data_IF_543722399540
#
_entry.id   IF_543722399540
#
_cell.length_a   1.000
_cell.length_b   1.000
_cell.length_c   1.000
_cell.angle_alpha   90.00
_cell.angle_beta   90.00
_cell.angle_gamma   90.00
#
_symmetry.space_group_name_H-M   'P 1'
#
loop_
_entity.id
_entity.type
_entity.pdbx_description
1 polymer ?
#
# COMPACT_ATOMS: atom_id res chain seq x y z
N UNK A 1 3.16 -14.67 6.81
CA UNK A 1 2.53 -13.28 6.61
C UNK A 1 1.95 -13.15 5.28
N UNK A 2 0.30 -13.01 5.43
CA UNK A 2 0.07 -12.97 4.36
C UNK A 2 -0.39 -11.65 4.01
N UNK A 3 0.31 -11.32 3.08
CA UNK A 3 0.27 -9.73 2.78
C UNK A 3 -1.02 -9.46 2.10
N UNK A 4 -1.87 -8.94 2.18
CA UNK A 4 -3.40 -8.46 1.52
C UNK A 4 -3.08 -7.97 0.25
N UNK A 5 -3.77 -8.36 -0.82
CA UNK A 5 -3.32 -7.08 -1.80
C UNK A 5 -4.48 -6.49 -1.89
N UNK A 6 -4.12 -5.14 -1.89
CA UNK A 6 -5.22 -3.70 -1.74
C UNK A 6 -5.61 -3.65 -3.49
N UNK A 7 -5.33 -3.95 -4.11
CA UNK A 7 -5.94 -3.73 -5.55
C UNK A 7 -4.40 -4.00 -6.94
N UNK A 8 -5.30 -4.90 -7.39
CA UNK A 8 -4.44 -5.57 -8.82
C UNK A 8 -4.99 -4.84 -10.11
N UNK A 9 -3.74 -4.63 -10.90
CA UNK A 9 -4.23 -3.89 -12.35
C UNK A 9 -3.18 -4.53 -13.68
N UNK A 10 -3.87 -4.22 -14.53
CA UNK A 10 -2.39 -4.64 -15.67
C UNK A 10 -2.18 -3.76 -16.21
N UNK A 11 -0.82 -2.87 -16.37
CA UNK A 11 0.23 -1.92 -16.94
C UNK A 11 0.86 -2.31 -18.06
N UNK A 12 0.89 -1.23 -18.56
CA UNK A 12 1.88 -1.13 -19.34
C UNK A 12 3.25 -0.16 -19.34
N UNK A 13 4.56 -0.84 -19.38
CA UNK A 13 5.32 -0.25 -18.91
C UNK A 13 6.45 -0.56 -19.69
N UNK A 14 7.17 0.59 -20.26
CA UNK A 14 8.07 0.26 -21.25
C UNK A 14 8.07 -0.28 -22.44
N UNK A 15 6.77 -0.15 -23.16
CA UNK A 15 5.97 -1.11 -23.75
C UNK A 15 5.50 -2.50 -24.02
N UNK A 16 5.32 -2.91 -22.88
CA UNK A 16 5.66 -4.08 -21.82
C UNK A 16 4.23 -4.21 -21.01
N UNK A 17 3.72 -5.47 -21.21
CA UNK A 17 2.55 -5.81 -20.27
C UNK A 17 3.12 -6.19 -18.85
N UNK A 18 2.87 -5.66 -18.19
CA UNK A 18 3.17 -5.77 -16.31
C UNK A 18 1.92 -5.89 -15.53
N UNK A 19 1.74 -7.36 -14.72
CA UNK A 19 1.01 -7.75 -13.86
C UNK A 19 1.33 -6.30 -12.42
N UNK A 20 0.38 -5.13 -12.18
CA UNK A 20 0.89 -4.91 -11.01
C UNK A 20 -0.04 -5.04 -9.73
N UNK A 21 0.80 -4.86 -8.34
CA UNK A 21 -0.21 -5.45 -7.77
C UNK A 21 0.45 -4.33 -6.18
N UNK A 22 -0.68 -4.00 -5.81
CA UNK A 22 -0.19 -2.64 -4.71
C UNK A 22 -0.72 -3.77 -3.56
N UNK A 23 -0.04 -3.82 -2.77
CA UNK A 23 -0.10 -3.78 -1.32
C UNK A 23 0.29 -2.66 -0.27
N UNK A 24 0.38 -3.33 1.14
CA UNK A 24 0.04 -1.82 2.01
C UNK A 24 1.94 -0.98 2.30
N UNK A 25 2.56 -1.80 1.98
CA UNK A 25 3.92 -1.65 2.16
C UNK A 25 5.06 -1.99 1.12
N UNK A 26 4.08 -2.02 0.15
CA UNK A 26 4.88 -2.00 -1.01
C UNK A 26 3.81 -2.27 -2.53
N UNK A 27 4.76 -1.35 -3.70
CA UNK A 27 4.03 -2.18 -5.25
C UNK A 27 4.96 -3.20 -5.85
N UNK A 28 4.29 -4.01 -6.19
CA UNK A 28 5.00 -5.07 -7.37
C UNK A 28 5.22 -4.94 -8.22
N UNK A 29 5.52 -5.46 -9.15
CA UNK A 29 4.82 -5.48 -10.72
C UNK A 29 5.97 -6.30 -11.18
N UNK A 30 5.28 -7.92 -12.04
CA UNK A 30 6.03 -8.57 -13.16
C UNK A 30 5.61 -8.24 -14.33
N UNK A 31 7.12 -7.91 -14.94
CA UNK A 31 7.13 -7.64 -16.70
C UNK A 31 6.89 -9.07 -17.44
N UNK A 32 6.17 -8.91 -17.98
CA UNK A 32 5.95 -10.05 -19.00
C UNK A 32 6.99 -9.75 -20.08
N UNK A 33 8.04 -10.88 -19.95
CA UNK A 33 9.31 -10.75 -20.89
C UNK A 33 8.32 -11.52 -22.16
N UNK A 34 8.48 -11.25 -23.59
CA UNK A 34 8.67 -12.02 -24.36
C UNK A 34 8.42 -13.82 -24.74
N UNK A 35 7.61 -14.43 -24.63
CA UNK A 35 7.23 -15.34 -24.68
C UNK A 35 8.68 -16.03 -25.79
N UNK A 36 9.44 -17.11 -25.08
CA UNK A 36 10.50 -17.33 -25.50
C UNK A 36 10.36 -17.94 -26.54
N UNK A 37 9.03 -18.38 -27.24
CA UNK A 37 8.42 -19.17 -28.65
C UNK A 37 8.71 -17.93 -29.63
N UNK A 38 8.95 -17.21 -29.58
CA UNK A 38 9.98 -16.32 -30.84
C UNK A 38 11.35 -16.69 -30.58
N UNK A 39 12.11 -16.57 -29.65
CA UNK A 39 13.41 -17.41 -29.89
C UNK A 39 13.36 -18.44 -30.67
N UNK A 40 12.48 -19.52 -30.75
CA UNK A 40 12.19 -20.61 -31.35
C UNK A 40 11.87 -20.54 -33.12
N UNK A 41 10.99 -19.64 -33.12
CA UNK A 41 10.65 -19.64 -34.39
C UNK A 41 11.95 -18.75 -35.51
N UNK A 42 12.98 -17.94 -34.87
CA UNK A 42 14.29 -17.39 -34.95
C UNK A 42 15.60 -18.59 -35.05
N UNK A 43 15.17 -19.94 -34.96
CA UNK A 43 16.12 -20.86 -34.80
C UNK A 43 15.44 -21.99 -35.69
N UNK A 44 13.96 -22.07 -36.19
CA UNK A 44 13.51 -22.88 -37.25
C UNK A 44 14.09 -22.71 -38.65
N UNK A 45 14.31 -21.18 -38.92
CA UNK A 45 14.33 -20.65 -40.41
C UNK A 45 15.25 -20.17 -41.03
N UNK A 46 16.63 -20.71 -40.58
CA UNK A 46 17.91 -20.52 -41.05
C UNK A 46 18.96 -19.68 -40.82
N UNK A 47 19.58 -19.59 -39.65
CA UNK A 47 20.75 -19.18 -40.63
C UNK A 47 21.31 -18.14 -40.16
N UNK A 48 20.86 -16.84 -40.17
CA UNK A 48 21.32 -15.44 -39.99
C UNK A 48 21.12 -14.36 -39.58
N UNK A 49 19.95 -14.38 -39.36
CA UNK A 49 18.88 -13.40 -38.81
C UNK A 49 18.99 -12.82 -37.17
N UNK A 50 19.80 -13.95 -36.41
CA UNK A 50 19.87 -13.26 -34.72
C UNK A 50 20.62 -12.17 -34.16
N UNK A 51 21.15 -11.37 -35.60
CA UNK A 51 22.27 -10.65 -35.51
C UNK A 51 21.82 -9.28 -35.64
N UNK A 52 20.68 -9.39 -36.59
CA UNK A 52 19.58 -7.97 -37.20
C UNK A 52 19.18 -7.49 -36.44
N UNK A 53 18.15 -8.00 -34.96
CA UNK A 53 17.77 -7.75 -34.37
C UNK A 53 18.42 -7.39 -32.94
N UNK A 54 18.80 -6.19 -32.49
CA UNK A 54 19.72 -6.29 -31.47
C UNK A 54 18.87 -6.16 -30.39
N UNK A 55 18.24 -7.07 -29.96
CA UNK A 55 17.29 -7.13 -28.93
C UNK A 55 18.07 -7.39 -27.57
N UNK A 56 18.21 -6.06 -26.69
CA UNK A 56 18.52 -6.16 -25.20
C UNK A 56 17.45 -7.02 -24.81
N UNK A 57 17.72 -8.10 -24.37
CA UNK A 57 17.43 -8.61 -23.40
C UNK A 57 16.61 -8.16 -22.30
N UNK A 58 15.80 -7.08 -22.15
CA UNK A 58 15.03 -6.28 -21.23
C UNK A 58 14.62 -7.56 -20.11
N UNK A 59 15.45 -8.08 -19.06
CA UNK A 59 14.69 -8.45 -17.92
C UNK A 59 13.97 -9.02 -17.11
N UNK A 60 13.16 -10.36 -17.59
CA UNK A 60 12.37 -10.88 -17.04
C UNK A 60 12.07 -10.71 -15.86
N UNK A 61 11.95 -9.65 -14.94
CA UNK A 61 12.29 -9.77 -13.30
C UNK A 61 10.56 -9.12 -12.98
N UNK A 62 10.54 -9.68 -11.60
CA UNK A 62 9.79 -9.28 -10.69
C UNK A 62 10.40 -8.28 -10.16
N UNK A 63 9.74 -6.52 -10.22
CA UNK A 63 10.18 -5.36 -9.43
C UNK A 63 9.28 -4.97 -8.46
N UNK A 64 10.16 -4.05 -7.47
CA UNK A 64 9.35 -4.08 -5.99
C UNK A 64 9.71 -2.29 -5.89
N UNK A 65 8.96 -1.81 -5.49
CA UNK A 65 9.05 -0.33 -4.50
C UNK A 65 8.42 -0.55 -3.02
N UNK A 66 9.15 -0.24 -2.09
CA UNK A 66 8.62 -0.22 -1.31
C UNK A 66 7.64 1.25 -0.72
N UNK A 67 5.98 0.86 -0.91
CA UNK A 67 5.54 2.71 -0.16
C UNK A 67 6.35 3.93 0.50
N UNK A 68 6.91 3.54 1.49
CA UNK A 68 7.81 4.52 1.70
C UNK A 68 8.68 5.62 1.47
N UNK A 69 9.14 4.58 -0.07
CA UNK A 69 10.24 4.87 -0.67
C UNK A 69 10.11 6.05 -1.92
N UNK A 70 8.12 5.97 -2.00
CA UNK A 70 7.46 6.87 -2.97
C UNK A 70 7.56 8.23 -1.84
N UNK A 71 7.65 9.35 -3.03
CA UNK A 71 8.04 10.54 -2.48
C UNK A 71 6.93 11.17 -3.05
N UNK A 72 6.55 10.80 -4.72
CA UNK A 72 5.30 12.17 -5.23
C UNK A 72 4.12 10.52 -6.12
N UNK A 73 2.97 10.63 -6.26
CA UNK A 73 2.49 9.73 -7.12
C UNK A 73 1.81 10.77 -8.44
N UNK A 74 1.91 11.37 -9.75
CA UNK A 74 1.38 12.24 -10.27
C UNK A 74 0.65 11.51 -11.50
N UNK A 75 -0.61 12.04 -12.34
CA UNK A 75 -1.41 11.56 -13.16
C UNK A 75 -0.84 12.19 -14.50
N UNK A 76 -0.98 11.95 -15.97
CA UNK A 76 -0.54 12.50 -17.41
C UNK A 76 -1.17 11.60 -18.07
N UNK A 77 -2.26 12.50 -18.78
CA UNK A 77 -2.81 12.15 -19.81
C UNK A 77 -1.77 11.30 -20.71
N UNK A 78 -2.67 10.52 -21.56
CA UNK A 78 -1.33 9.54 -22.05
C UNK A 78 -2.06 9.01 -23.56
N UNK A 79 -2.66 9.87 -24.54
CA UNK A 79 -3.24 9.69 -25.25
C UNK A 79 -5.27 9.40 -25.13
N UNK A 80 -6.15 8.74 -25.61
CA UNK A 80 -7.25 8.92 -25.62
C UNK A 80 -8.19 7.91 -24.09
N UNK A 81 -7.70 6.59 -24.37
CA UNK A 81 -7.66 5.43 -24.03
C UNK A 81 -7.06 5.71 -22.21
N UNK A 82 -5.23 6.12 -21.94
CA UNK A 82 -4.64 5.66 -21.31
C UNK A 82 -4.36 6.91 -20.47
N UNK A 83 -3.86 6.48 -19.52
CA UNK A 83 -3.25 7.67 -18.24
C UNK A 83 -2.43 6.90 -17.93
N UNK A 84 -1.25 8.16 -18.08
CA UNK A 84 0.21 7.53 -17.05
C UNK A 84 0.07 7.63 -15.68
N UNK A 85 0.24 7.04 -14.71
CA UNK A 85 0.40 7.11 -13.02
C UNK A 85 2.09 7.63 -12.87
N UNK A 86 2.48 8.09 -12.99
CA UNK A 86 3.86 8.02 -12.84
C UNK A 86 4.47 7.99 -10.76
N UNK A 87 4.95 7.29 -10.56
CA UNK A 87 5.15 7.08 -9.52
C UNK A 87 6.71 7.68 -9.04
N UNK A 88 6.69 8.28 -8.01
CA UNK A 88 8.21 9.08 -8.02
C UNK A 88 9.02 8.47 -6.91
N UNK A 89 9.96 7.60 -6.18
CA UNK A 89 10.70 6.92 -5.65
C UNK A 89 12.42 7.18 -5.19
N UNK A 90 12.76 7.41 -4.13
CA UNK A 90 13.79 7.57 -3.81
C UNK A 90 15.19 6.94 -4.80
N UNK A 91 14.84 6.33 -5.82
CA UNK A 91 15.87 5.94 -6.63
C UNK A 91 15.34 5.21 -7.61
N UNK A 92 14.20 6.01 -8.39
CA UNK A 92 13.96 5.97 -10.03
C UNK A 92 12.36 6.36 -9.83
N UNK A 93 11.94 6.92 -11.10
CA UNK A 93 10.74 6.71 -11.08
C UNK A 93 9.93 5.75 -12.41
N UNK A 94 8.85 5.21 -12.38
CA UNK A 94 8.14 4.39 -12.80
C UNK A 94 7.11 4.91 -13.48
N UNK A 95 6.38 4.83 -14.51
CA UNK A 95 5.50 5.10 -15.15
C UNK A 95 4.86 4.20 -15.49
N UNK A 96 3.36 3.75 -15.14
CA UNK A 96 2.28 2.98 -14.94
C UNK A 96 1.44 3.66 -15.85
N UNK A 97 1.27 2.92 -17.47
CA UNK A 97 0.27 2.90 -18.03
C UNK A 97 -1.16 2.32 -17.78
N UNK A 98 -1.77 3.01 -17.35
CA UNK A 98 -3.69 2.61 -16.79
C UNK A 98 -4.53 3.12 -17.60
N UNK A 99 -5.73 2.14 -17.65
CA UNK A 99 -7.15 2.99 -18.54
C UNK A 99 -7.35 3.87 -18.19
N UNK A 100 -8.08 4.78 -18.35
CA UNK A 100 -8.21 6.34 -18.01
C UNK A 100 -9.72 6.33 -16.81
N UNK A 101 -10.29 5.42 -16.79
CA UNK A 101 -11.36 4.63 -15.90
C UNK A 101 -10.46 4.20 -14.21
N UNK A 102 -9.14 3.57 -14.67
CA UNK A 102 -9.00 2.91 -13.37
C UNK A 102 -7.66 4.27 -12.81
N UNK A 103 -7.32 5.23 -13.50
CA UNK A 103 -6.64 5.85 -12.82
C UNK A 103 -6.88 6.79 -11.81
N UNK A 104 -8.44 6.95 -11.75
CA UNK A 104 -8.12 7.88 -10.49
C UNK A 104 -8.04 7.26 -9.27
N UNK A 105 -8.71 6.04 -9.22
CA UNK A 105 -8.88 4.91 -8.37
C UNK A 105 -7.48 4.25 -8.00
N UNK A 106 -5.92 4.19 -8.89
CA UNK A 106 -4.85 3.91 -8.71
C UNK A 106 -4.22 4.87 -8.13
N UNK A 107 -4.61 6.38 -8.39
CA UNK A 107 -3.27 7.63 -7.91
C UNK A 107 -4.34 7.66 -6.47
N UNK A 108 -5.51 7.60 -6.07
CA UNK A 108 -5.98 7.75 -4.89
C UNK A 108 -5.69 7.04 -3.86
N UNK A 109 -5.60 5.62 -4.10
CA UNK A 109 -5.12 4.44 -3.39
C UNK A 109 -3.21 4.75 -2.97
N UNK A 110 -2.31 5.21 -4.04
CA UNK A 110 -1.33 5.37 -4.20
C UNK A 110 -1.11 6.69 -3.12
N UNK A 111 -1.66 7.37 -3.22
CA UNK A 111 -1.89 8.82 -2.23
C UNK A 111 -1.86 8.46 -0.87
N UNK A 112 -3.01 8.24 -0.59
CA UNK A 112 -3.65 7.44 0.83
C UNK A 112 -2.47 6.57 2.01
N UNK A 113 -2.01 5.27 1.19
CA UNK A 113 -0.76 4.71 1.55
C UNK A 113 -0.07 6.14 1.84
N UNK A 114 0.88 6.53 1.19
CA UNK A 114 2.11 7.30 0.95
C UNK A 114 2.14 8.21 2.21
N UNK A 115 0.24 8.88 2.40
CA UNK A 115 -0.32 9.45 3.44
C UNK A 115 -0.26 8.91 5.24
N UNK A 116 -0.58 7.40 5.00
CA UNK A 116 -0.81 6.51 5.69
C UNK A 116 -2.09 7.16 6.66
N UNK A 117 -2.95 6.80 5.17
CA UNK A 117 -4.57 6.69 5.54
C UNK A 117 -5.22 5.66 5.65
N UNK A 118 -4.64 4.73 5.17
CA UNK A 118 -5.29 2.98 4.70
C UNK A 118 -4.72 2.70 5.79
N UNK A 119 -5.52 2.18 6.62
CA UNK A 119 -5.17 1.34 8.21
C UNK A 119 -4.26 0.25 7.50
N UNK A 120 -3.00 -0.62 8.20
CA UNK A 120 -2.63 -1.79 7.56
C UNK A 120 -3.49 -2.94 8.48
N UNK A 121 -3.61 -3.99 7.50
CA UNK A 121 -4.51 -4.79 7.82
C UNK A 121 -3.35 -5.62 8.84
N UNK A 122 -3.60 -5.96 9.79
CA UNK A 122 -2.90 -6.61 11.33
C UNK A 122 -2.03 -5.52 11.90
N UNK A 123 -2.34 -4.80 11.76
CA UNK A 123 -1.88 -3.68 13.35
C UNK A 123 -3.54 -4.25 13.99
N UNK A 124 -2.93 -5.09 14.96
CA UNK A 124 -2.66 -5.55 16.11
C UNK A 124 -1.72 -4.66 16.81
N UNK A 125 -1.28 -3.71 17.74
CA UNK A 125 -0.48 -3.25 18.34
C UNK A 125 0.61 -4.66 19.11
N UNK A 126 1.60 -4.98 17.63
CA UNK A 126 2.59 -5.26 17.73
C UNK A 126 4.04 -4.99 18.89
N UNK A 127 3.14 -5.18 20.18
CA UNK A 127 4.33 -4.72 21.25
C UNK A 127 5.63 -4.90 21.21
N UNK A 128 6.60 -3.81 20.73
CA UNK A 128 7.97 -4.38 20.54
C UNK A 128 8.25 -5.11 21.51
N UNK A 129 9.32 -5.85 20.89
CA UNK A 129 10.14 -6.79 22.18
C UNK A 129 10.93 -5.75 22.35
N UNK A 130 10.81 -5.08 23.69
CA UNK A 130 11.75 -5.28 24.71
C UNK A 130 12.49 -6.39 25.15
N UNK A 131 13.77 -6.10 25.27
CA UNK A 131 14.17 -7.61 26.44
C UNK A 131 13.65 -7.36 27.90
N UNK A 132 12.86 -8.56 28.48
CA UNK A 132 12.63 -9.14 28.87
C UNK A 132 12.00 -7.86 30.38
N UNK A 133 11.00 -7.74 30.36
CA UNK A 133 10.76 -7.24 31.40
C UNK A 133 9.24 -8.28 31.98
N UNK A 134 9.39 -9.21 32.78
CA UNK A 134 8.51 -10.25 33.52
C UNK A 134 6.73 -9.48 33.73
N UNK A 135 5.89 -10.55 33.37
CA UNK A 135 4.28 -10.71 33.76
C UNK A 135 3.16 -9.72 33.72
N UNK A 136 1.98 -10.06 33.69
CA UNK A 136 1.15 -9.35 33.90
C UNK A 136 0.12 -8.40 32.69
N UNK A 137 -0.85 -8.63 32.87
CA UNK A 137 -2.06 -9.66 32.19
C UNK A 137 -3.03 -9.18 31.29
N UNK A 138 -3.60 -9.91 30.51
CA UNK A 138 -4.95 -9.82 29.65
C UNK A 138 -5.76 -8.19 29.47
N UNK A 139 -6.88 -8.12 28.54
CA UNK A 139 -7.01 -6.89 27.87
C UNK A 139 -7.95 -6.85 29.42
N UNK A 140 -7.84 -5.79 30.21
CA UNK A 140 -8.86 -4.94 31.07
C UNK A 140 -10.27 -4.61 30.56
N UNK A 141 -11.54 -5.43 30.51
CA UNK A 141 -12.19 -4.32 30.74
C UNK A 141 -12.79 -3.73 31.41
N UNK A 142 -12.39 -2.10 31.32
CA UNK A 142 -12.24 -1.48 31.82
C UNK A 142 -13.62 -0.85 32.99
N UNK A 143 -13.17 -1.34 34.07
CA UNK A 143 -14.45 -1.47 35.03
C UNK A 143 -14.96 0.03 35.17
N UNK A 144 -16.01 -0.06 35.39
CA UNK A 144 -16.83 1.49 35.81
C UNK A 144 -15.87 2.49 36.63
N UNK A 145 -15.32 2.07 37.41
CA UNK A 145 -14.33 2.78 38.38
C UNK A 145 -13.36 3.05 37.30
N UNK A 146 -12.58 2.87 36.75
CA UNK A 146 -11.61 3.13 35.71
C UNK A 146 -12.18 4.18 34.60
N UNK A 147 -13.04 3.83 34.07
CA UNK A 147 -13.99 4.93 33.21
C UNK A 147 -14.18 6.26 34.12
N UNK A 148 -14.67 6.17 35.18
CA UNK A 148 -14.95 7.25 35.67
C UNK A 148 -13.48 8.22 36.18
N UNK A 149 -12.49 7.23 36.34
CA UNK A 149 -11.36 8.37 36.48
C UNK A 149 -10.79 8.94 35.30
N UNK A 150 -11.04 8.36 34.15
CA UNK A 150 -10.58 8.66 32.74
C UNK A 150 -11.48 9.97 32.34
N UNK A 151 -12.77 9.46 32.71
CA UNK A 151 -13.34 11.15 32.57
C UNK A 151 -12.94 12.76 33.15
N UNK A 152 -12.74 12.29 34.73
CA UNK A 152 -11.97 12.89 35.59
C UNK A 152 -10.96 14.20 34.94
N UNK A 153 -9.79 12.95 34.87
CA UNK A 153 -8.38 13.28 33.47
C UNK A 153 -9.19 14.31 32.35
N UNK A 154 -9.51 13.88 31.98
CA UNK A 154 -10.47 14.26 30.19
C UNK A 154 -11.12 16.06 30.67
N UNK A 155 -11.83 16.33 32.17
CA UNK A 155 -12.43 17.58 32.65
C UNK A 155 -11.30 18.05 32.73
N UNK A 156 -9.88 17.91 33.73
CA UNK A 156 -8.82 18.50 34.18
C UNK A 156 -8.04 19.53 32.52
N UNK A 157 -8.01 18.30 31.80
CA UNK A 157 -7.28 18.48 30.98
C UNK A 157 -8.43 19.61 29.63
N UNK A 158 -9.34 19.84 30.16
CA UNK A 158 -10.65 20.99 29.47
C UNK A 158 -11.11 20.69 28.24
N UNK A 159 -10.92 19.53 28.05
CA UNK A 159 -11.41 18.50 27.23
C UNK A 159 -12.75 18.41 26.87
N UNK A 160 -13.43 18.05 27.72
CA UNK A 160 -14.86 17.90 28.29
C UNK A 160 -15.49 19.14 29.34
N UNK A 161 -16.73 19.42 28.69
CA UNK A 161 -17.16 20.32 29.90
C UNK A 161 -17.64 19.90 31.00
N UNK A 162 -17.72 20.60 32.28
CA UNK A 162 -18.32 20.00 33.15
C UNK A 162 -19.66 19.37 32.94
N UNK A 163 -20.72 20.03 32.39
CA UNK A 163 -21.89 19.41 31.88
C UNK A 163 -21.94 17.91 31.16
N UNK A 164 -20.98 17.92 30.58
CA UNK A 164 -20.87 16.28 29.59
C UNK A 164 -20.21 15.45 30.85
N UNK A 165 -19.38 15.85 31.10
CA UNK A 165 -18.94 15.20 32.29
C UNK A 165 -19.49 14.53 33.45
N UNK A 166 -20.89 15.33 34.08
CA UNK A 166 -21.50 15.30 34.79
C UNK A 166 -22.96 14.05 34.20
N UNK A 167 -22.92 13.89 33.07
CA UNK A 167 -23.85 13.08 32.35
C UNK A 167 -23.00 11.93 32.04
N UNK A 168 -22.41 11.85 32.21
CA UNK A 168 -20.90 10.61 31.94
C UNK A 168 -21.20 9.70 32.86
N UNK A 169 -20.83 10.89 33.75
CA UNK A 169 -20.55 9.85 35.33
C UNK A 169 -21.62 8.83 35.83
N UNK A 170 -22.95 9.97 35.87
CA UNK A 170 -24.56 9.69 35.98
C UNK A 170 -24.32 8.35 35.49
N UNK A 171 -24.20 8.33 34.10
CA UNK A 171 -24.75 7.19 33.19
C UNK A 171 -23.81 5.64 33.96
N UNK A 172 -22.22 5.90 34.21
CA UNK A 172 -21.64 4.82 34.74
C UNK A 172 -22.03 4.63 36.10
N UNK A 173 -22.67 4.98 36.84
CA UNK A 173 -23.17 5.07 37.90
C UNK A 173 -23.85 4.64 37.78
N UNK A 174 -25.10 4.68 37.07
CA UNK A 174 -26.24 3.74 36.75
C UNK A 174 -25.81 1.99 36.74
N UNK A 175 -25.12 2.23 35.71
CA UNK A 175 -24.66 0.61 35.08
C UNK A 175 -23.94 0.07 36.35
N UNK A 176 -23.11 0.84 37.14
CA UNK A 176 -22.72 -0.31 38.49
C UNK A 176 -23.72 -0.77 39.15
#
# INVERSE_FOLDING_TARGET
MSSDALMTFKSHIEGKNADVTIYHDRVEWARSGMSAKKLTAGFLTGGASLLATGVRSSKAGTEMIPVKSISSVVTKRDGLLYTKVVVVASGNTIDFRVPHDSAPAVKALLTDLVLGKVPAPGQAPSVATRPVQEAAPSPQTSTPVEQLRQLAELRDAGILSEEEFLTKKTEILARM
#
